data_IF_344382776552
#
_entry.id   IF_344382776552
#
_cell.length_a   1.000
_cell.length_b   1.000
_cell.length_c   1.000
_cell.angle_alpha   90.00
_cell.angle_beta   90.00
_cell.angle_gamma   90.00
#
_symmetry.space_group_name_H-M   'P 1'
#
loop_
_entity.id
_entity.type
_entity.pdbx_description
1 polymer ?
#
# COMPACT_ATOMS: atom_id res chain seq x y z
N UNK A 1 10.15 -5.01 52.51
CA UNK A 1 10.19 -4.78 53.56
C UNK A 1 9.31 -3.30 53.82
N UNK A 2 8.74 -2.69 52.83
CA UNK A 2 7.42 -1.36 53.33
C UNK A 2 6.34 -2.68 53.45
N UNK A 3 5.87 -3.44 52.66
CA UNK A 3 4.79 -4.17 53.03
C UNK A 3 4.34 -4.55 54.08
N UNK A 4 5.25 -5.00 54.75
CA UNK A 4 5.31 -5.58 56.42
C UNK A 4 5.14 -4.90 57.10
N UNK A 5 5.80 -3.50 57.17
CA UNK A 5 5.10 -2.10 57.86
C UNK A 5 3.89 -1.73 57.92
N UNK A 6 3.45 -1.79 56.49
CA UNK A 6 1.77 -1.19 56.78
C UNK A 6 0.71 -2.08 57.10
N UNK A 7 0.91 -3.43 56.65
CA UNK A 7 0.41 -4.79 57.23
C UNK A 7 0.37 -4.42 59.23
N UNK A 8 1.13 -4.50 59.81
CA UNK A 8 1.80 -4.48 61.14
C UNK A 8 0.63 -3.31 61.04
N UNK A 9 0.99 -2.16 60.41
CA UNK A 9 0.14 -0.85 61.47
C UNK A 9 -1.41 -1.09 61.07
N UNK A 10 -1.87 -1.91 59.85
CA UNK A 10 -3.19 -2.05 59.65
C UNK A 10 -3.77 -2.56 60.77
N UNK A 11 -3.01 -3.92 61.46
CA UNK A 11 -3.56 -4.68 62.49
C UNK A 11 -3.01 -4.33 63.81
N UNK A 12 -2.78 -3.22 64.38
CA UNK A 12 -2.40 -2.41 64.75
C UNK A 12 -3.78 -1.02 65.17
N UNK A 13 -3.74 -0.94 64.21
CA UNK A 13 -4.95 0.05 64.10
C UNK A 13 -6.08 -0.45 64.33
N UNK A 14 -6.55 -1.65 63.24
CA UNK A 14 -7.76 -2.68 64.28
C UNK A 14 -7.86 -2.76 65.62
N UNK A 15 -6.53 -3.89 65.93
CA UNK A 15 -6.52 -3.90 67.34
C UNK A 15 -6.67 -2.49 68.66
N UNK A 16 -6.52 -1.56 68.38
CA UNK A 16 -6.61 -0.21 68.96
C UNK A 16 -7.93 0.41 68.89
N UNK A 17 -8.58 0.12 67.89
CA UNK A 17 -10.14 0.17 67.82
C UNK A 17 -11.30 -0.68 68.56
N UNK A 18 -10.80 -1.75 68.61
CA UNK A 18 -11.27 -2.96 69.63
C UNK A 18 -10.85 -2.45 70.82
N UNK A 19 -9.81 -2.06 71.49
CA UNK A 19 -9.47 -1.45 72.58
C UNK A 19 -10.40 -0.52 72.75
N UNK A 20 -10.63 0.61 71.62
CA UNK A 20 -11.25 1.68 72.37
C UNK A 20 -12.50 1.40 72.78
N UNK A 21 -13.20 0.63 71.75
CA UNK A 21 -14.84 0.06 71.76
C UNK A 21 -14.71 -0.42 73.45
N UNK A 22 -13.83 -1.59 73.75
CA UNK A 22 -13.81 -2.23 75.25
C UNK A 22 -14.10 -1.24 76.22
N UNK A 23 -12.91 -0.31 76.03
CA UNK A 23 -13.28 0.71 77.08
C UNK A 23 -14.13 2.16 77.30
N UNK A 24 -14.85 1.83 75.84
CA UNK A 24 -16.11 2.82 75.98
C UNK A 24 -17.17 2.14 76.95
N UNK A 25 -17.42 0.78 76.08
CA UNK A 25 -18.10 -0.08 77.33
C UNK A 25 -17.93 0.00 78.83
N UNK A 26 -16.98 0.60 79.00
CA UNK A 26 -16.42 0.43 80.55
C UNK A 26 -16.16 2.09 81.06
N UNK A 27 -16.79 2.85 80.43
CA UNK A 27 -17.04 4.52 80.63
C UNK A 27 -15.99 5.07 80.88
N UNK A 28 -14.85 4.47 79.89
CA UNK A 28 -13.33 5.25 80.49
C UNK A 28 -13.28 6.44 79.46
N UNK A 29 -13.75 7.28 79.43
CA UNK A 29 -13.84 7.91 78.27
C UNK A 29 -11.91 8.90 78.18
N UNK A 30 -11.59 8.55 79.27
CA UNK A 30 -9.99 8.83 78.81
C UNK A 30 -8.73 8.55 78.16
N UNK A 31 -9.20 7.27 78.32
CA UNK A 31 -8.28 5.94 77.41
C UNK A 31 -9.29 6.20 76.17
N UNK A 32 -10.08 6.31 75.81
CA UNK A 32 -11.20 6.20 74.58
C UNK A 32 -10.17 7.45 73.38
N UNK A 33 -10.17 9.13 74.23
CA UNK A 33 -9.94 10.12 73.44
C UNK A 33 -8.28 9.77 73.13
N UNK A 34 -7.36 9.03 74.39
CA UNK A 34 -6.18 8.88 73.96
C UNK A 34 -5.91 7.72 72.91
N UNK A 35 -6.50 6.91 72.11
CA UNK A 35 -6.64 5.71 71.18
C UNK A 35 -6.71 6.41 69.60
N UNK A 36 -7.75 7.19 70.19
CA UNK A 36 -8.58 8.20 68.78
C UNK A 36 -7.47 9.19 68.46
N UNK A 37 -6.77 10.04 69.32
CA UNK A 37 -6.33 11.01 69.09
C UNK A 37 -4.71 10.35 68.32
N UNK A 38 -4.38 8.97 68.65
CA UNK A 38 -3.29 8.17 68.02
C UNK A 38 -3.57 7.80 66.64
N UNK A 39 -4.96 7.62 66.69
CA UNK A 39 -5.46 7.01 65.27
C UNK A 39 -5.46 8.03 64.16
N UNK A 40 -6.01 9.19 64.71
CA UNK A 40 -5.81 10.57 63.83
C UNK A 40 -4.53 10.70 63.00
N UNK A 41 -3.33 10.98 64.44
CA UNK A 41 -2.15 11.06 64.63
C UNK A 41 -1.43 10.45 63.27
N UNK A 42 -1.86 9.07 63.45
CA UNK A 42 -1.39 7.85 62.64
C UNK A 42 -1.79 7.86 60.97
N UNK A 43 -2.79 8.41 61.08
CA UNK A 43 -3.72 8.80 59.82
C UNK A 43 -2.81 9.43 58.99
N UNK A 44 -2.32 10.81 59.97
CA UNK A 44 -1.98 12.02 59.16
C UNK A 44 -0.41 11.30 58.88
N UNK A 45 0.50 11.12 59.49
CA UNK A 45 1.65 11.00 59.59
C UNK A 45 1.45 9.53 57.82
N UNK A 46 1.02 8.69 58.02
CA UNK A 46 0.73 8.10 57.25
C UNK A 46 0.24 7.70 55.86
N UNK A 47 -1.01 9.10 56.04
CA UNK A 47 -0.83 9.87 54.54
C UNK A 47 -0.48 10.38 53.61
N UNK A 48 0.92 10.85 53.84
CA UNK A 48 1.86 11.27 53.05
C UNK A 48 2.58 10.15 52.20
N UNK A 49 3.11 9.19 52.39
CA UNK A 49 3.41 7.83 51.84
C UNK A 49 2.47 7.19 50.88
N UNK A 50 1.08 7.12 51.68
CA UNK A 50 0.02 6.45 50.75
C UNK A 50 -0.03 7.24 48.85
N UNK A 51 -0.33 8.33 49.19
CA UNK A 51 -0.31 9.44 48.91
C UNK A 51 0.72 9.83 47.53
N UNK A 52 2.11 9.57 48.36
CA UNK A 52 3.33 9.77 47.41
C UNK A 52 3.50 8.22 46.47
N UNK A 53 3.04 7.23 46.35
CA UNK A 53 3.48 6.23 46.15
C UNK A 53 1.98 6.15 44.91
N UNK A 54 0.77 6.41 44.91
CA UNK A 54 -0.02 6.49 44.15
C UNK A 54 0.11 7.88 43.03
N UNK A 55 1.16 9.23 43.50
CA UNK A 55 1.61 10.14 42.93
C UNK A 55 2.59 9.18 41.83
N UNK A 56 3.51 8.17 42.51
CA UNK A 56 4.36 7.77 41.61
C UNK A 56 4.19 6.37 40.37
N UNK A 57 3.19 6.05 41.03
CA UNK A 57 1.96 5.20 39.61
C UNK A 57 1.68 5.92 38.71
N UNK A 58 1.20 7.24 39.24
CA UNK A 58 0.09 8.57 38.25
C UNK A 58 1.65 8.79 37.39
N UNK A 59 2.47 8.94 37.97
CA UNK A 59 3.10 10.10 36.81
C UNK A 59 3.86 8.53 35.37
N UNK A 60 4.03 7.64 36.67
CA UNK A 60 4.77 6.43 35.38
C UNK A 60 3.71 6.39 34.42
N UNK A 61 2.57 6.34 34.81
CA UNK A 61 0.67 6.12 33.80
C UNK A 61 1.11 7.00 32.76
N UNK A 62 1.38 8.55 33.55
CA UNK A 62 1.19 9.43 32.65
C UNK A 62 2.36 9.54 31.60
N UNK A 63 3.62 9.11 32.00
CA UNK A 63 4.64 9.20 30.87
C UNK A 63 4.61 8.17 29.77
N UNK A 64 4.16 7.04 30.33
CA UNK A 64 3.71 5.92 29.27
C UNK A 64 2.67 6.14 28.56
N UNK A 65 1.90 6.49 28.57
CA UNK A 65 0.17 7.38 28.02
C UNK A 65 1.07 8.54 26.73
N UNK A 66 1.87 9.39 27.62
CA UNK A 66 2.33 10.27 26.74
C UNK A 66 3.29 9.60 25.39
N UNK A 67 4.35 8.85 25.97
CA UNK A 67 4.86 7.74 25.07
C UNK A 67 4.35 7.10 23.89
N UNK A 68 3.25 6.38 24.44
CA UNK A 68 2.43 5.69 23.47
C UNK A 68 1.68 6.56 22.90
N UNK A 69 1.39 8.03 22.62
CA UNK A 69 0.48 8.78 21.62
C UNK A 69 1.68 9.32 21.30
N UNK A 70 2.83 9.94 21.12
CA UNK A 70 4.01 10.26 20.66
C UNK A 70 4.45 9.21 19.87
N UNK A 71 4.79 7.78 20.18
CA UNK A 71 5.09 6.70 19.17
C UNK A 71 3.66 6.52 18.33
N UNK A 72 1.97 6.44 18.44
CA UNK A 72 1.44 6.55 17.81
C UNK A 72 1.28 7.60 16.49
N UNK A 73 1.57 8.73 17.12
CA UNK A 73 1.74 10.04 16.39
C UNK A 73 3.15 10.09 15.01
N UNK A 74 3.73 9.44 15.01
CA UNK A 74 5.18 9.21 14.92
C UNK A 74 5.55 7.74 13.52
N UNK A 75 4.52 6.84 14.05
CA UNK A 75 4.96 5.92 13.46
C UNK A 75 3.60 5.44 12.41
N UNK A 76 3.69 5.19 11.30
CA UNK A 76 2.80 4.90 9.98
C UNK A 76 1.96 3.61 9.64
N UNK A 77 1.20 3.38 9.54
CA UNK A 77 0.50 2.34 9.60
C UNK A 77 1.09 1.71 8.56
N UNK A 78 1.44 0.07 8.81
CA UNK A 78 2.62 -0.63 7.46
C UNK A 78 1.92 -0.76 6.01
N UNK A 79 0.21 -0.74 5.76
CA UNK A 79 -0.75 -0.60 4.83
C UNK A 79 -1.98 -0.14 4.88
N UNK A 80 -1.75 0.61 4.05
CA UNK A 80 -3.01 1.43 3.83
C UNK A 80 -4.02 0.83 2.66
N UNK A 81 -5.27 0.77 2.36
CA UNK A 81 -6.06 0.82 1.46
C UNK A 81 -6.61 1.62 0.60
N UNK A 82 -6.33 1.31 -0.34
CA UNK A 82 -6.33 2.85 -1.77
C UNK A 82 -7.41 2.69 -2.48
N UNK A 83 -8.03 3.35 -2.96
CA UNK A 83 -8.84 3.00 -4.33
C UNK A 83 -8.72 4.53 -4.89
N UNK A 84 -8.09 4.02 -6.40
CA UNK A 84 -7.14 4.93 -6.96
C UNK A 84 -8.15 5.17 -8.47
N UNK A 85 -8.23 6.45 -8.96
CA UNK A 85 -8.91 6.58 -10.34
C UNK A 85 -8.26 7.97 -10.62
N UNK A 86 -7.20 7.12 -11.70
CA UNK A 86 -6.37 8.37 -12.48
C UNK A 86 -5.88 8.86 -13.90
N UNK A 87 -6.03 9.74 -14.89
CA UNK A 87 -5.46 9.41 -16.13
C UNK A 87 -4.17 10.38 -16.00
N UNK A 88 -3.48 9.59 -17.14
CA UNK A 88 -2.08 9.77 -17.12
C UNK A 88 -1.44 9.44 -18.68
N UNK A 89 -0.64 9.66 -19.39
CA UNK A 89 0.23 9.36 -20.26
C UNK A 89 0.71 8.27 -20.51
N UNK A 90 1.26 8.10 -18.84
CA UNK A 90 1.97 6.70 -18.71
C UNK A 90 2.23 5.91 -17.41
N UNK A 91 2.27 5.16 -17.67
CA UNK A 91 1.97 4.16 -16.27
C UNK A 91 3.41 3.31 -16.22
N UNK A 92 4.25 3.27 -15.18
CA UNK A 92 5.49 2.45 -14.68
C UNK A 92 5.01 1.63 -13.34
N UNK A 93 5.33 0.19 -13.63
CA UNK A 93 5.45 -0.56 -12.59
C UNK A 93 6.60 -1.57 -13.18
N UNK A 94 7.28 -2.22 -11.63
CA UNK A 94 7.76 -3.19 -11.49
C UNK A 94 6.76 -4.49 -11.29
N UNK A 95 7.23 -6.01 -11.99
CA UNK A 95 6.39 -6.82 -11.82
C UNK A 95 6.73 -7.40 -10.36
N UNK A 96 5.60 -8.02 -9.55
CA UNK A 96 6.36 -8.98 -8.74
C UNK A 96 6.47 -10.57 -8.87
N UNK A 97 5.42 -11.04 -9.96
CA UNK A 97 5.18 -12.16 -10.67
C UNK A 97 5.07 -12.30 -12.02
N UNK A 98 5.17 -13.12 -12.69
CA UNK A 98 4.77 -13.28 -13.97
C UNK A 98 3.34 -13.10 -14.23
N UNK A 99 3.49 -11.80 -15.38
CA UNK A 99 1.52 -11.52 -15.65
C UNK A 99 1.98 -11.78 -17.64
N UNK A 100 0.56 -12.35 -17.69
CA UNK A 100 0.55 -12.42 -19.07
C UNK A 100 -1.15 -12.15 -19.36
N UNK A 101 -1.08 -11.40 -20.32
CA UNK A 101 -3.10 -11.05 -20.59
C UNK A 101 -3.74 -11.99 -20.89
N UNK A 102 -3.38 -13.33 -21.14
CA UNK A 102 -4.24 -14.28 -21.20
C UNK A 102 -4.40 -15.34 -20.00
N UNK A 103 -3.90 -15.26 -18.94
CA UNK A 103 -3.69 -15.95 -18.00
C UNK A 103 -4.48 -17.98 -17.95
N UNK A 104 -5.78 -17.66 -18.41
CA UNK A 104 -5.92 -18.79 -18.29
C UNK A 104 -6.64 -19.53 -20.25
N UNK A 105 -5.36 -18.73 -20.54
CA UNK A 105 -6.09 -19.81 -22.02
C UNK A 105 -7.14 -19.51 -22.78
N UNK A 106 -7.92 -18.52 -22.44
CA UNK A 106 -9.26 -17.68 -22.80
C UNK A 106 -8.52 -17.96 -24.09
N UNK A 107 -9.94 -18.20 -25.01
CA UNK A 107 -10.06 -17.51 -26.37
C UNK A 107 -9.90 -16.23 -26.86
N UNK A 108 -9.37 -15.35 -27.03
CA UNK A 108 -9.19 -14.15 -27.19
C UNK A 108 -8.14 -13.73 -27.33
N UNK A 109 -8.26 -12.31 -28.17
CA UNK A 109 -7.30 -11.12 -28.49
C UNK A 109 -6.97 -10.23 -27.20
N UNK A 110 -6.04 -10.02 -26.90
CA UNK A 110 -5.45 -9.18 -25.48
C UNK A 110 -5.42 -7.62 -26.17
N UNK A 111 -4.96 -7.59 -27.76
CA UNK A 111 -5.11 -6.06 -28.09
C UNK A 111 -5.63 -6.49 -29.64
N UNK A 112 -6.48 -6.09 -30.29
CA UNK A 112 -6.19 -6.09 -31.78
C UNK A 112 -6.09 -4.48 -32.56
N UNK A 113 -5.00 -4.62 -33.66
CA UNK A 113 -4.79 -3.62 -34.07
C UNK A 113 -3.98 -4.04 -35.43
N UNK A 114 -3.83 -3.07 -36.17
CA UNK A 114 -3.10 -2.90 -37.37
C UNK A 114 -1.97 -2.69 -37.97
N UNK A 115 -0.86 -2.34 -37.15
CA UNK A 115 0.48 -2.39 -36.71
C UNK A 115 0.70 -2.95 -35.67
N UNK A 116 1.92 -3.55 -35.50
CA UNK A 116 2.23 -3.70 -34.61
C UNK A 116 4.33 -3.83 -34.78
N UNK A 117 4.78 -3.41 -34.37
CA UNK A 117 6.33 -3.38 -34.47
C UNK A 117 6.86 -3.71 -32.94
N UNK A 118 8.35 -4.29 -32.92
CA UNK A 118 8.77 -5.12 -31.86
C UNK A 118 9.94 -5.22 -31.89
N UNK A 119 10.61 -4.55 -31.11
CA UNK A 119 12.24 -4.34 -30.99
C UNK A 119 13.01 -5.27 -30.22
N UNK A 120 14.14 -5.38 -30.18
CA UNK A 120 15.10 -6.50 -29.88
C UNK A 120 14.30 -7.89 -29.73
N UNK A 121 13.96 -8.48 -31.05
CA UNK A 121 13.59 -9.33 -31.00
C UNK A 121 15.05 -10.75 -31.16
N UNK A 122 14.55 -11.40 -30.17
CA UNK A 122 15.52 -12.85 -30.09
C UNK A 122 15.53 -13.89 -30.72
N UNK A 123 14.12 -14.65 -31.09
CA UNK A 123 13.60 -15.22 -31.68
C UNK A 123 12.07 -15.15 -32.34
N UNK A 124 11.77 -15.44 -33.45
CA UNK A 124 10.10 -15.53 -34.26
C UNK A 124 10.35 -16.79 -34.65
N UNK A 125 9.10 -17.40 -34.46
CA UNK A 125 8.71 -18.77 -34.73
C UNK A 125 7.13 -18.73 -35.84
N UNK A 126 7.05 -18.73 -37.48
CA UNK A 126 6.16 -18.50 -37.57
C UNK A 126 5.38 -20.01 -39.36
N UNK A 127 5.19 -20.59 -38.47
CA UNK A 127 5.78 -22.19 -39.25
C UNK A 127 4.84 -22.29 -40.49
N UNK A 128 3.77 -21.41 -40.61
CA UNK A 128 2.78 -21.22 -42.24
C UNK A 128 3.84 -20.59 -42.72
N UNK A 129 4.41 -19.48 -42.40
CA UNK A 129 4.79 -18.49 -43.40
C UNK A 129 6.69 -18.32 -43.54
N UNK A 130 7.34 -19.02 -42.39
CA UNK A 130 8.27 -19.17 -42.50
C UNK A 130 8.68 -20.70 -42.65
N UNK A 131 8.94 -21.59 -43.32
CA UNK A 131 8.94 -23.15 -43.82
C UNK A 131 10.81 -23.25 -43.40
N UNK A 132 11.09 -23.53 -42.47
CA UNK A 132 12.55 -23.29 -41.89
C UNK A 132 12.63 -22.77 -40.90
N UNK A 133 13.77 -23.23 -40.03
CA UNK A 133 14.36 -23.16 -38.76
C UNK A 133 13.69 -21.69 -38.23
N UNK A 134 13.37 -21.08 -36.93
CA UNK A 134 13.18 -20.33 -36.39
C UNK A 134 14.51 -19.16 -36.88
N UNK A 135 13.78 -18.00 -37.44
CA UNK A 135 14.26 -16.62 -36.98
C UNK A 135 15.44 -16.35 -35.78
N UNK A 136 16.74 -16.98 -35.43
CA UNK A 136 17.34 -16.48 -34.65
C UNK A 136 18.22 -15.41 -34.29
N UNK A 137 18.18 -14.57 -33.80
CA UNK A 137 18.96 -13.20 -33.67
C UNK A 137 19.25 -13.24 -32.15
N UNK A 138 20.12 -13.96 -31.63
CA UNK A 138 20.80 -14.17 -30.25
C UNK A 138 21.34 -12.74 -29.03
N UNK A 139 21.80 -12.17 -29.88
CA UNK A 139 22.08 -10.96 -29.90
C UNK A 139 20.90 -9.42 -29.29
N UNK A 140 19.63 -9.96 -30.03
CA UNK A 140 18.67 -8.80 -29.94
C UNK A 140 18.20 -7.53 -30.36
N UNK A 141 19.03 -8.16 -31.36
CA UNK A 141 19.12 -6.98 -32.46
C UNK A 141 17.93 -6.31 -33.50
N UNK A 142 17.51 -8.30 -34.07
CA UNK A 142 16.52 -7.80 -34.78
C UNK A 142 15.17 -7.19 -34.40
N UNK A 143 14.57 -6.69 -35.40
CA UNK A 143 13.93 -6.21 -35.48
C UNK A 143 12.10 -6.84 -36.23
N UNK A 144 11.14 -6.81 -35.67
CA UNK A 144 9.45 -7.61 -36.29
C UNK A 144 8.43 -5.81 -36.84
N UNK A 145 8.63 -5.78 -37.94
CA UNK A 145 7.10 -4.81 -38.21
C UNK A 145 6.07 -5.93 -39.36
N UNK A 146 4.77 -5.67 -38.45
CA UNK A 146 4.01 -6.63 -39.13
C UNK A 146 2.53 -5.20 -39.47
N UNK A 147 2.33 -5.20 -40.37
CA UNK A 147 1.19 -4.29 -40.77
C UNK A 147 -0.06 -5.07 -41.78
N UNK A 148 -1.19 -5.07 -41.20
CA UNK A 148 -2.38 -5.69 -42.01
C UNK A 148 -3.90 -5.08 -41.41
N UNK A 149 -4.60 -5.62 -41.61
CA UNK A 149 -6.16 -4.82 -41.65
C UNK A 149 -6.21 -5.51 -40.24
N UNK A 150 -6.06 -6.75 -39.87
CA UNK A 150 -6.32 -7.38 -38.19
C UNK A 150 -4.82 -8.12 -37.86
N UNK A 151 -4.41 -7.83 -36.64
CA UNK A 151 -3.06 -7.95 -35.58
C UNK A 151 -3.63 -8.54 -34.48
N UNK A 152 -4.05 -9.87 -34.18
CA UNK A 152 -3.85 -10.26 -33.02
C UNK A 152 -3.33 -10.80 -31.66
N UNK A 153 -2.90 -9.98 -31.11
CA UNK A 153 -2.18 -10.45 -30.08
C UNK A 153 -2.52 -10.85 -29.05
N UNK A 154 -2.49 -12.57 -29.23
CA UNK A 154 -3.37 -13.24 -28.29
C UNK A 154 -2.77 -14.01 -27.11
N UNK A 155 -1.62 -13.80 -26.79
CA UNK A 155 -1.03 -14.06 -25.77
C UNK A 155 0.27 -12.80 -25.54
N UNK A 156 0.84 -12.72 -24.19
CA UNK A 156 1.77 -11.74 -24.33
C UNK A 156 2.35 -11.83 -22.67
N UNK A 157 3.30 -12.54 -22.40
CA UNK A 157 4.06 -12.31 -21.43
C UNK A 157 5.47 -12.12 -21.15
N UNK A 158 5.35 -11.38 -19.77
CA UNK A 158 6.31 -10.74 -18.89
C UNK A 158 7.04 -11.54 -17.74
N UNK A 159 8.12 -11.62 -17.54
CA UNK A 159 8.31 -12.74 -16.61
C UNK A 159 8.56 -11.54 -15.23
N UNK A 160 8.73 -11.92 -13.92
CA UNK A 160 8.65 -11.59 -12.89
C UNK A 160 9.92 -10.99 -12.66
N UNK A 161 9.88 -9.59 -12.11
CA UNK A 161 10.65 -8.41 -12.05
C UNK A 161 11.35 -7.39 -13.07
N UNK A 162 10.26 -7.53 -14.05
CA UNK A 162 10.44 -6.50 -15.12
C UNK A 162 9.80 -5.43 -14.78
N UNK A 163 10.58 -4.33 -15.39
CA UNK A 163 10.11 -2.69 -15.32
C UNK A 163 9.31 -2.70 -16.80
N UNK A 164 8.34 -2.26 -16.15
CA UNK A 164 6.86 -1.67 -17.43
C UNK A 164 7.07 -0.66 -17.35
N UNK A 165 6.48 0.10 -18.72
CA UNK A 165 6.55 1.58 -18.82
C UNK A 165 5.21 1.41 -20.30
N UNK A 166 4.08 1.49 -19.64
CA UNK A 166 3.22 1.72 -21.18
C UNK A 166 2.14 3.23 -20.97
N UNK A 167 2.93 3.50 -22.47
CA UNK A 167 2.57 5.00 -22.88
C UNK A 167 1.40 5.30 -23.98
N UNK A 168 1.17 5.92 -24.34
CA UNK A 168 -0.09 6.01 -25.32
C UNK A 168 1.13 7.69 -26.24
N UNK A 169 1.32 7.60 -27.59
CA UNK A 169 1.46 8.47 -28.25
C UNK A 169 0.66 8.34 -29.25
N UNK A 170 -0.51 9.40 -29.30
CA UNK A 170 -1.25 9.53 -30.31
C UNK A 170 -2.38 7.98 -30.23
N UNK A 171 -2.28 7.36 -31.12
CA UNK A 171 -2.81 6.00 -31.35
C UNK A 171 -2.36 4.63 -31.38
N UNK A 172 -1.20 5.51 -31.12
CA UNK A 172 -0.08 4.01 -30.73
C UNK A 172 0.34 3.75 -29.23
N UNK A 173 -0.02 2.54 -28.94
CA UNK A 173 0.57 2.08 -27.22
C UNK A 173 1.82 1.42 -27.64
N UNK A 174 2.45 1.95 -26.67
CA UNK A 174 3.99 1.93 -26.46
C UNK A 174 4.07 1.10 -25.25
N UNK A 175 4.73 -0.10 -25.18
CA UNK A 175 5.00 -0.94 -24.10
C UNK A 175 6.83 -0.93 -24.22
N UNK A 176 7.76 0.03 -22.95
CA UNK A 176 8.97 -0.76 -22.70
C UNK A 176 9.28 -1.72 -21.80
N UNK A 177 9.95 -2.52 -21.98
CA UNK A 177 9.96 -3.97 -20.99
C UNK A 177 11.60 -3.67 -20.35
N UNK A 178 11.88 -3.64 -19.33
CA UNK A 178 13.58 -3.65 -19.04
C UNK A 178 13.71 -4.71 -18.09
N UNK A 179 14.49 -5.51 -17.83
CA UNK A 179 15.09 -6.68 -17.25
C UNK A 179 14.79 -8.03 -17.30
N UNK A 180 13.38 -8.33 -18.31
CA UNK A 180 12.95 -9.27 -18.43
C UNK A 180 12.76 -9.41 -20.28
N UNK A 181 12.93 -10.61 -20.81
CA UNK A 181 12.44 -11.04 -21.95
C UNK A 181 10.54 -10.76 -21.84
N UNK A 182 10.29 -10.47 -22.84
CA UNK A 182 8.57 -10.39 -23.47
C UNK A 182 8.49 -11.56 -24.39
N UNK A 183 7.80 -12.19 -24.04
CA UNK A 183 7.15 -13.50 -24.77
C UNK A 183 5.50 -12.91 -25.55
N UNK A 184 5.18 -13.63 -27.11
CA UNK A 184 4.32 -13.57 -27.50
C UNK A 184 3.63 -14.30 -28.36
N UNK A 185 2.33 -14.15 -28.80
CA UNK A 185 1.44 -14.70 -29.88
C UNK A 185 0.77 -14.22 -30.67
N UNK A 186 0.96 -14.16 -31.94
CA UNK A 186 0.33 -13.23 -32.63
C UNK A 186 -0.74 -13.99 -33.73
N UNK A 187 -1.94 -13.48 -33.85
CA UNK A 187 -3.04 -14.08 -34.89
C UNK A 187 -2.84 -13.13 -36.33
N UNK A 188 -2.44 -13.33 -37.51
CA UNK A 188 -2.28 -12.48 -38.54
C UNK A 188 -3.05 -12.94 -39.59
N UNK A 189 -4.39 -12.80 -40.29
CA UNK A 189 -4.73 -13.53 -41.85
C UNK A 189 -3.96 -12.36 -42.95
N UNK A 190 -4.34 -11.37 -42.92
CA UNK A 190 -3.50 -10.58 -44.12
C UNK A 190 -2.69 -9.17 -43.81
N UNK A 191 -1.68 -9.58 -43.97
CA UNK A 191 -0.52 -8.52 -43.62
C UNK A 191 1.04 -9.14 -44.26
N UNK A 192 1.69 -7.52 -44.14
CA UNK A 192 3.27 -7.48 -44.72
C UNK A 192 3.72 -7.38 -43.43
N UNK A 193 4.74 -8.47 -43.41
CA UNK A 193 4.97 -8.63 -42.12
C UNK A 193 7.03 -8.45 -42.58
N UNK A 194 7.83 -7.45 -41.92
CA UNK A 194 9.12 -7.47 -42.75
C UNK A 194 10.12 -8.08 -41.06
N UNK A 195 10.86 -8.72 -41.03
CA UNK A 195 11.89 -8.93 -40.48
C UNK A 195 13.45 -8.38 -40.63
N UNK A 196 13.61 -7.34 -39.80
CA UNK A 196 14.92 -7.14 -40.22
C UNK A 196 16.00 -7.57 -38.76
N UNK A 197 16.84 -8.86 -39.32
CA UNK A 197 17.45 -9.95 -38.99
C UNK A 197 19.43 -8.76 -38.47
N UNK A 198 19.35 -7.34 -38.29
CA UNK A 198 20.37 -7.01 -37.71
C UNK A 198 21.49 -6.55 -38.95
N UNK A 199 22.16 -5.76 -38.25
CA UNK A 199 23.23 -4.53 -39.43
C UNK A 199 23.88 -5.54 -40.50
N UNK A 200 23.97 -6.76 -40.43
CA UNK A 200 24.68 -7.36 -41.38
C UNK A 200 23.61 -8.83 -42.49
N UNK A 201 22.64 -8.21 -42.20
CA UNK A 201 21.86 -9.49 -43.04
C UNK A 201 20.46 -8.38 -43.37
N UNK A 202 20.21 -9.05 -44.88
CA UNK A 202 19.16 -8.43 -45.60
C UNK A 202 17.76 -8.65 -44.68
N UNK A 203 16.90 -7.52 -45.03
CA UNK A 203 15.24 -7.88 -44.57
C UNK A 203 14.62 -9.20 -45.07
N UNK A 204 14.11 -9.63 -44.13
CA UNK A 204 12.86 -10.73 -44.67
C UNK A 204 11.55 -9.76 -45.19
N UNK A 205 11.21 -9.65 -46.15
CA UNK A 205 9.50 -9.64 -46.19
C UNK A 205 9.47 -11.22 -46.48
N UNK A 206 7.95 -10.76 -45.79
CA UNK A 206 6.91 -11.85 -46.09
C UNK A 206 5.17 -11.34 -46.35
N UNK A 207 4.61 -11.74 -47.39
CA UNK A 207 3.58 -11.37 -47.20
C UNK A 207 2.65 -12.42 -47.09
N UNK A 208 1.92 -12.05 -46.15
CA UNK A 208 0.39 -13.20 -45.88
C UNK A 208 -0.83 -12.87 -45.96
N UNK A 209 -1.23 -13.75 -46.57
CA UNK A 209 -2.70 -13.83 -47.33
C UNK A 209 -3.22 -15.36 -47.47
N UNK A 210 -3.26 -15.07 -45.67
CA UNK A 210 -4.15 -17.07 -45.32
C UNK A 210 -5.84 -16.55 -45.65
N UNK A 211 -6.46 -17.76 -45.71
CA UNK A 211 -7.72 -17.66 -45.71
C UNK A 211 -7.90 -18.21 -44.12
N UNK A 212 -7.19 -18.47 -43.36
CA UNK A 212 -6.77 -19.09 -41.80
C UNK A 212 -5.96 -18.31 -41.11
N UNK A 213 -6.42 -17.84 -40.26
CA UNK A 213 -5.01 -16.82 -39.67
C UNK A 213 -3.76 -17.75 -39.44
N UNK A 214 -2.57 -17.10 -39.61
CA UNK A 214 -1.32 -17.63 -39.47
C UNK A 214 -0.83 -16.96 -37.84
N UNK A 215 -0.49 -17.97 -37.00
CA UNK A 215 -0.12 -17.97 -35.90
C UNK A 215 1.77 -17.73 -35.95
N UNK A 216 2.10 -16.35 -35.42
CA UNK A 216 3.62 -16.28 -34.95
C UNK A 216 3.69 -16.14 -33.48
N UNK A 217 5.15 -16.68 -33.00
CA UNK A 217 5.42 -16.57 -31.62
C UNK A 217 6.90 -15.67 -31.84
N UNK A 218 6.76 -15.26 -30.48
CA UNK A 218 7.90 -14.22 -30.47
C UNK A 218 9.06 -14.17 -28.93
N UNK A 219 9.90 -13.90 -29.18
CA UNK A 219 10.58 -14.00 -28.04
C UNK A 219 11.56 -12.66 -27.93
N UNK A 220 11.25 -11.89 -27.27
CA UNK A 220 12.59 -10.81 -27.49
C UNK A 220 13.43 -10.93 -26.45
N UNK A 221 15.05 -10.39 -26.47
CA UNK A 221 16.20 -10.81 -25.24
C UNK A 221 15.82 -10.08 -23.89
N UNK A 222 16.22 -10.77 -23.42
CA UNK A 222 16.39 -9.77 -21.75
C UNK A 222 17.46 -8.37 -21.89
N UNK A 223 16.87 -7.10 -21.67
CA UNK A 223 17.31 -6.51 -22.11
C UNK A 223 17.78 -5.69 -20.50
N UNK A 224 19.10 -5.19 -20.42
CA UNK A 224 19.58 -3.94 -19.35
C UNK A 224 19.31 -2.86 -18.97
N UNK A 225 20.04 -1.91 -19.56
CA UNK A 225 19.56 -0.25 -19.45
C UNK A 225 18.61 -0.12 -21.00
N UNK A 226 18.73 -0.54 -21.79
CA UNK A 226 18.06 -0.32 -22.96
C UNK A 226 16.91 -0.82 -23.04
N UNK A 227 15.86 -0.51 -23.09
CA UNK A 227 14.69 -0.99 -23.30
C UNK A 227 13.81 -1.92 -24.28
N UNK A 228 13.53 -2.88 -24.68
CA UNK A 228 12.42 -3.60 -25.37
C UNK A 228 11.48 -2.65 -25.48
N UNK A 229 11.49 -2.18 -26.80
CA UNK A 229 10.00 -1.21 -27.10
C UNK A 229 8.98 -2.52 -28.01
N UNK A 230 7.78 -2.34 -27.99
CA UNK A 230 6.96 -3.06 -28.12
C UNK A 230 5.37 -1.85 -28.93
N UNK A 231 5.26 -1.59 -30.22
CA UNK A 231 4.67 -0.40 -30.54
C UNK A 231 3.66 -0.83 -31.08
N UNK A 232 2.27 -0.69 -31.03
CA UNK A 232 1.29 -1.35 -31.42
C UNK A 232 0.02 -0.06 -31.84
N UNK A 233 -0.22 -0.15 -33.33
CA UNK A 233 -1.46 0.56 -33.46
C UNK A 233 -2.88 -0.24 -33.10
N UNK A 234 -3.49 0.20 -31.86
CA UNK A 234 -4.63 -0.46 -31.72
C UNK A 234 -5.82 0.03 -32.49
N UNK A 235 -6.84 -0.96 -33.14
CA UNK A 235 -8.08 -0.09 -33.76
C UNK A 235 -9.45 -0.77 -32.94
N UNK A 236 -8.80 -0.96 -31.32
CA UNK A 236 -10.15 -0.83 -30.67
C UNK A 236 -9.78 -0.81 -28.94
N UNK A 237 -10.75 -0.53 -28.02
CA UNK A 237 -10.58 -0.05 -27.06
C UNK A 237 -9.89 -1.56 -26.18
N UNK A 238 -8.38 -0.78 -25.37
CA UNK A 238 -7.83 -2.23 -25.34
C UNK A 238 -8.21 -2.15 -23.43
N UNK A 239 -8.04 -3.42 -22.69
CA UNK A 239 -7.65 -3.96 -21.55
C UNK A 239 -7.04 -4.42 -20.68
N UNK A 240 -6.34 -3.82 -19.66
CA UNK A 240 -5.09 -4.58 -19.28
C UNK A 240 -5.34 -4.72 -17.71
N UNK A 241 -5.49 -6.10 -17.27
CA UNK A 241 -5.78 -6.29 -15.78
C UNK A 241 -5.30 -7.10 -14.97
N UNK A 242 -5.32 -7.29 -14.02
CA UNK A 242 -4.92 -8.25 -12.61
C UNK A 242 -3.17 -8.21 -12.56
N UNK A 243 -2.79 -6.97 -13.15
CA UNK A 243 -0.99 -6.93 -13.55
C UNK A 243 -0.70 -6.73 -11.93
N UNK A 244 0.42 -7.41 -11.45
CA UNK A 244 0.91 -7.61 -10.00
C UNK A 244 2.20 -6.82 -9.74
N UNK A 245 1.63 -5.41 -9.07
CA UNK A 245 2.68 -4.35 -9.55
C UNK A 245 3.57 -4.53 -8.24
N UNK A 246 4.81 -4.43 -7.87
CA UNK A 246 5.45 -4.25 -6.45
C UNK A 246 5.72 -2.95 -6.58
N UNK A 247 5.35 -2.05 -7.37
CA UNK A 247 5.80 -0.24 -7.46
C UNK A 247 4.76 -0.03 -8.28
N UNK A 248 3.77 1.13 -8.33
CA UNK A 248 3.14 1.83 -9.56
C UNK A 248 3.72 3.33 -9.46
N UNK A 249 4.73 3.84 -10.24
CA UNK A 249 4.65 5.13 -10.86
C UNK A 249 3.68 5.69 -11.89
N UNK A 250 3.51 7.07 -12.04
CA UNK A 250 2.76 7.85 -13.25
C UNK A 250 4.33 9.03 -13.55
N UNK A 251 4.79 8.38 -14.39
CA UNK A 251 5.99 9.39 -14.73
C UNK A 251 6.58 8.88 -15.99
N UNK A 252 7.23 9.15 -16.99
CA UNK A 252 7.86 9.08 -18.14
C UNK A 252 8.97 9.75 -17.90
N UNK A 253 10.25 8.58 -18.81
CA UNK A 253 11.58 8.93 -18.88
C UNK A 253 12.02 10.26 -19.31
N UNK A 254 12.17 11.34 -19.62
CA UNK A 254 12.36 12.39 -20.44
C UNK A 254 13.86 13.48 -20.40
N UNK A 255 14.50 13.21 -21.47
CA UNK A 255 14.45 12.39 -22.55
C UNK A 255 15.05 10.95 -22.08
N UNK A 256 13.93 9.90 -22.96
CA UNK A 256 14.53 8.35 -22.85
C UNK A 256 15.96 8.09 -22.95
N UNK A 257 15.90 6.69 -21.89
CA UNK A 257 17.37 6.50 -21.49
C UNK A 257 17.89 7.60 -20.97
N UNK A 258 17.56 8.74 -20.18
CA UNK A 258 18.45 9.72 -19.60
C UNK A 258 18.56 9.41 -18.14
N UNK A 259 16.99 8.05 -17.59
CA UNK A 259 17.15 8.24 -16.19
C UNK A 259 16.39 9.56 -15.54
N UNK A 260 16.12 10.39 -15.80
CA UNK A 260 15.07 11.79 -16.19
C UNK A 260 13.89 11.17 -16.06
N UNK A 261 13.28 11.12 -14.96
CA UNK A 261 11.46 11.13 -14.98
C UNK A 261 10.62 12.23 -14.73
N UNK A 262 9.70 13.04 -15.59
CA UNK A 262 8.93 13.62 -14.84
C UNK A 262 7.72 13.00 -14.98
N UNK A 263 6.41 13.81 -14.25
CA UNK A 263 5.11 13.41 -14.35
C UNK A 263 4.73 13.22 -15.46
N UNK A 264 3.82 12.38 -15.62
CA UNK A 264 2.80 12.01 -16.41
C UNK A 264 1.36 12.22 -16.04
N UNK A 265 1.28 12.12 -15.09
CA UNK A 265 -0.45 11.77 -14.39
C UNK A 265 -0.78 13.45 -15.22
N UNK A 266 -2.36 13.27 -15.68
CA UNK A 266 -2.94 14.18 -16.18
C UNK A 266 -3.91 14.75 -15.04
N UNK A 267 -4.86 14.03 -14.27
CA UNK A 267 -5.73 14.26 -13.12
C UNK A 267 -5.83 13.00 -12.53
N UNK A 268 -6.47 12.82 -11.57
CA UNK A 268 -6.82 12.15 -10.58
C UNK A 268 -7.38 12.37 -9.36
N UNK A 269 -7.77 10.81 -8.52
CA UNK A 269 -8.53 11.05 -7.33
C UNK A 269 -7.49 9.69 -6.39
N UNK A 270 -7.22 9.93 -5.39
CA UNK A 270 -6.54 8.71 -4.47
C UNK A 270 -7.98 8.88 -3.28
N UNK A 271 -8.37 7.79 -2.71
CA UNK A 271 -8.96 7.64 -1.73
C UNK A 271 -8.80 7.02 -0.67
N UNK A 272 -8.56 6.80 0.72
CA UNK A 272 -7.75 5.72 1.07
C UNK A 272 -8.37 5.58 2.39
N UNK A 273 -9.50 4.24 2.65
CA UNK A 273 -10.67 3.54 3.03
C UNK A 273 -10.21 3.58 4.10
N UNK A 274 -9.02 3.95 5.03
CA UNK A 274 -8.86 4.15 6.36
C UNK A 274 -9.36 5.05 7.30
N UNK A 275 -9.02 6.55 6.44
CA UNK A 275 -9.53 7.39 6.62
C UNK A 275 -10.26 8.18 6.14
N UNK A 276 -10.92 7.67 5.29
CA UNK A 276 -11.86 8.34 4.28
C UNK A 276 -11.52 9.30 3.36
N UNK A 277 -9.98 9.96 3.48
CA UNK A 277 -9.22 11.29 3.02
C UNK A 277 -9.15 10.97 1.69
N UNK A 278 -10.25 12.05 1.04
CA UNK A 278 -10.14 12.37 -0.17
C UNK A 278 -8.98 13.33 -0.97
N UNK A 279 -8.08 13.02 -1.79
CA UNK A 279 -6.92 14.15 -2.41
C UNK A 279 -7.26 13.77 -3.96
N UNK A 280 -7.81 14.98 -4.45
CA UNK A 280 -7.63 15.02 -5.81
C UNK A 280 -6.07 15.57 -6.25
N UNK A 281 -5.71 14.71 -7.44
CA UNK A 281 -4.71 14.77 -8.29
C UNK A 281 -4.47 15.64 -9.72
N UNK A 282 -3.33 16.50 -9.21
CA UNK A 282 -3.73 17.52 -10.24
C UNK A 282 -2.97 17.12 -11.24
N UNK A 283 -2.52 17.88 -12.72
CA UNK A 283 -1.51 17.81 -13.70
C UNK A 283 -0.18 18.18 -13.29
N UNK A 284 0.77 17.13 -13.72
CA UNK A 284 2.50 17.59 -13.06
C UNK A 284 2.55 17.05 -12.12
N UNK A 285 2.01 16.56 -11.13
CA UNK A 285 1.86 15.94 -9.85
C UNK A 285 2.69 14.64 -10.06
N UNK A 286 3.42 14.21 -9.19
CA UNK A 286 4.01 13.09 -9.28
C UNK A 286 3.00 12.07 -7.92
N UNK A 287 2.76 10.87 -8.25
CA UNK A 287 2.11 10.32 -7.04
C UNK A 287 3.03 8.84 -7.52
N UNK A 288 3.34 7.91 -6.48
CA UNK A 288 3.87 6.64 -6.23
C UNK A 288 3.17 5.68 -5.04
N UNK A 289 2.89 4.88 -5.61
CA UNK A 289 2.53 3.64 -4.70
C UNK A 289 3.71 2.68 -4.48
N UNK A 290 4.29 3.08 -3.25
CA UNK A 290 5.32 1.82 -2.81
C UNK A 290 4.89 0.34 -1.97
N UNK A 291 5.31 -0.52 -2.39
CA UNK A 291 4.60 -1.69 -2.31
C UNK A 291 3.28 -2.36 -2.37
N UNK A 292 2.54 -1.76 -3.12
CA UNK A 292 1.29 -2.35 -3.86
C UNK A 292 0.46 -3.54 -3.60
N UNK A 293 -0.19 -3.60 -2.54
CA UNK A 293 -0.56 -4.85 -2.45
C UNK A 293 -2.11 -5.11 -3.46
N UNK A 294 -2.10 -5.43 -4.92
CA UNK A 294 -3.26 -5.58 -5.74
C UNK A 294 -3.99 -6.34 -5.41
N UNK A 295 -5.61 -5.45 -5.59
CA UNK A 295 -6.49 -6.58 -5.48
C UNK A 295 -7.33 -6.05 -7.10
N UNK A 296 -7.34 -4.98 -8.00
CA UNK A 296 -7.63 -4.76 -8.90
C UNK A 296 -6.62 -3.87 -9.48
N UNK A 297 -5.60 -4.11 -10.19
CA UNK A 297 -5.00 -3.12 -11.31
C UNK A 297 -5.75 -3.19 -12.74
N UNK A 298 -6.33 -1.74 -13.30
CA UNK A 298 -6.55 -2.10 -14.53
C UNK A 298 -6.48 -0.73 -15.01
N UNK A 299 -5.99 -0.78 -16.66
CA UNK A 299 -5.43 0.55 -17.30
C UNK A 299 -6.11 0.18 -18.83
N UNK A 300 -7.04 0.84 -18.87
CA UNK A 300 -7.72 1.15 -20.25
C UNK A 300 -7.19 2.93 -21.29
N UNK A 301 -8.23 2.46 -22.16
CA UNK A 301 -7.64 3.41 -23.29
C UNK A 301 -9.24 4.55 -22.71
N UNK A 302 -9.08 5.86 -22.50
CA UNK A 302 -9.84 6.93 -22.46
C UNK A 302 -10.64 7.74 -23.33
N UNK A 303 -11.27 8.40 -23.56
CA UNK A 303 -12.08 9.04 -24.82
C UNK A 303 -11.11 10.21 -25.17
N UNK A 304 -9.93 10.63 -24.65
CA UNK A 304 -9.23 11.77 -25.13
C UNK A 304 -7.94 11.33 -25.71
N UNK A 305 -7.26 9.69 -25.12
CA UNK A 305 -6.36 9.11 -25.77
C UNK A 305 -5.82 9.00 -24.31
N UNK A 306 -5.56 9.41 -22.98
CA UNK A 306 -4.78 8.99 -22.20
C UNK A 306 -5.09 7.63 -22.11
N UNK A 307 -4.41 7.35 -20.87
CA UNK A 307 -4.49 5.93 -20.05
C UNK A 307 -5.20 6.16 -18.92
N UNK A 308 -6.66 5.76 -18.57
CA UNK A 308 -7.03 5.21 -17.56
C UNK A 308 -6.54 4.47 -16.68
N UNK A 309 -6.44 4.59 -15.34
CA UNK A 309 -5.77 3.62 -14.25
C UNK A 309 -6.60 3.56 -13.17
N UNK A 310 -7.65 2.34 -12.82
CA UNK A 310 -7.56 2.13 -11.88
C UNK A 310 -7.30 1.09 -10.51
N UNK A 311 -7.20 1.47 -9.45
CA UNK A 311 -6.24 0.74 -9.30
C UNK A 311 -7.00 0.41 -7.39
N UNK A 312 -7.70 -1.05 -6.95
CA UNK A 312 -8.07 -1.38 -5.45
C UNK A 312 -7.12 -1.80 -5.15
N UNK A 313 -6.57 -1.84 -3.66
CA UNK A 313 -5.91 -2.29 -3.13
C UNK A 313 -5.55 -2.01 -1.47
N UNK A 314 -3.93 -2.63 -1.04
CA UNK A 314 -3.09 -1.77 -0.24
C UNK A 314 -1.75 -1.14 -0.70
N UNK A 315 -1.43 -0.63 -0.37
CA UNK A 315 0.06 0.62 -0.08
C UNK A 315 0.83 0.53 0.96
N UNK A 316 2.29 0.63 0.68
CA UNK A 316 3.12 0.45 2.55
C UNK A 316 3.35 2.10 2.60
N UNK A 317 3.50 2.66 1.35
CA UNK A 317 3.58 4.04 1.32
C UNK A 317 2.77 5.01 -0.05
N UNK A 318 2.79 5.66 0.15
CA UNK A 318 1.63 6.64 -0.55
C UNK A 318 2.00 8.02 -0.82
N UNK A 319 2.88 8.70 -1.67
CA UNK A 319 3.59 10.17 -1.98
C UNK A 319 3.14 10.15 -3.21
N UNK A 320 2.96 12.05 -2.78
CA UNK A 320 2.11 12.90 -3.67
C UNK A 320 2.65 14.21 -3.79
N UNK A 321 2.78 14.45 -4.80
CA UNK A 321 3.03 15.96 -4.81
C UNK A 321 4.07 16.59 -5.88
N UNK A 322 4.75 17.54 -5.68
CA UNK A 322 5.75 18.64 -6.67
C UNK A 322 7.02 17.19 -6.35
N UNK A 323 7.94 17.40 -7.45
CA UNK A 323 8.94 16.66 -7.89
C UNK A 323 9.61 17.13 -6.93
N UNK A 324 10.13 18.29 -6.05
CA UNK A 324 10.18 19.32 -4.66
C UNK A 324 10.58 18.84 -3.38
N UNK A 325 8.59 18.78 -3.27
CA UNK A 325 8.07 18.36 -2.33
C UNK A 325 6.95 17.26 -2.29
N UNK A 326 7.31 15.85 -2.02
CA UNK A 326 5.85 15.05 -2.34
C UNK A 326 5.65 14.84 -0.25
N UNK A 327 4.56 15.11 -0.21
CA UNK A 327 3.49 14.69 0.71
C UNK A 327 3.34 13.16 1.42
N UNK A 328 3.46 12.43 1.80
CA UNK A 328 3.26 11.31 2.40
C UNK A 328 1.86 11.28 2.64
N UNK A 329 0.86 10.45 2.08
CA UNK A 329 -0.56 10.26 2.77
C UNK A 329 -0.86 9.18 3.16
N UNK A 330 0.00 8.77 3.69
CA UNK A 330 0.41 7.50 4.31
C UNK A 330 0.09 7.51 6.51
N UNK A 331 -1.28 7.05 6.53
CA UNK A 331 -1.81 7.77 7.64
C UNK A 331 -1.02 7.33 9.02
N UNK A 332 -0.82 7.98 10.07
CA UNK A 332 0.08 7.50 11.14
C UNK A 332 -1.05 6.67 12.20
N UNK A 333 -0.17 5.82 12.79
CA UNK A 333 -1.35 5.29 13.78
C UNK A 333 -2.42 6.02 14.69
N UNK A 334 -2.06 7.48 15.02
CA UNK A 334 -2.65 8.30 16.11
C UNK A 334 -3.74 8.45 14.57
N UNK A 335 -3.89 9.23 13.46
CA UNK A 335 -4.90 9.37 12.33
C UNK A 335 -5.61 8.26 12.36
N UNK A 336 -5.46 7.22 11.81
CA UNK A 336 -6.05 5.85 11.79
C UNK A 336 -7.12 5.54 12.76
N UNK A 337 -6.79 5.65 14.38
CA UNK A 337 -7.51 5.04 15.56
C UNK A 337 -8.22 6.76 15.74
N UNK A 338 -7.71 7.94 15.27
CA UNK A 338 -8.71 8.97 15.57
C UNK A 338 -10.04 9.01 14.87
N UNK A 339 -9.95 8.43 13.47
CA UNK A 339 -10.84 8.54 12.44
C UNK A 339 -11.81 7.25 13.18
N UNK A 340 -11.50 6.31 13.75
CA UNK A 340 -12.24 5.31 14.37
C UNK A 340 -13.42 5.46 15.06
N UNK A 341 -14.61 5.53 14.29
CA UNK A 341 -15.63 6.50 15.67
C UNK A 341 -15.97 5.16 16.46
N UNK A 342 -16.13 3.77 15.94
CA UNK A 342 -16.46 2.73 16.80
C UNK A 342 -15.07 2.91 18.27
N UNK A 343 -13.63 2.90 17.80
CA UNK A 343 -12.44 2.69 18.74
C UNK A 343 -12.52 4.19 19.76
N UNK A 344 -12.84 5.10 19.40
CA UNK A 344 -13.11 6.75 20.16
C UNK A 344 -14.21 6.51 20.95
N UNK A 345 -15.31 5.63 20.60
CA UNK A 345 -16.71 5.59 21.69
C UNK A 345 -16.29 4.14 22.72
N UNK A 346 -15.23 3.16 22.42
CA UNK A 346 -14.89 2.21 22.98
C UNK A 346 -14.07 2.76 24.05
N UNK A 347 -13.55 3.47 23.79
CA UNK A 347 -12.14 4.43 25.06
C UNK A 347 -12.92 5.40 25.47
N UNK A 348 -13.55 5.90 25.19
CA UNK A 348 -14.55 7.05 25.91
C UNK A 348 -15.40 6.14 26.81
N UNK A 349 -15.85 5.18 26.59
CA UNK A 349 -16.63 4.29 27.47
C UNK A 349 -15.98 3.89 28.82
N UNK A 350 -14.77 3.72 28.39
CA UNK A 350 -13.66 3.00 28.89
C UNK A 350 -13.04 4.23 30.41
N UNK A 351 -13.01 5.31 29.74
CA UNK A 351 -12.86 6.73 30.50
C UNK A 351 -13.90 6.86 31.33
N UNK A 352 -15.05 7.33 31.19
CA UNK A 352 -16.11 6.69 31.51
C UNK A 352 -16.41 6.17 33.33
N UNK A 353 -16.12 4.83 32.38
CA UNK A 353 -16.71 3.71 33.38
C UNK A 353 -15.30 4.07 34.59
N UNK A 354 -14.32 4.50 34.04
CA UNK A 354 -13.19 4.41 35.25
C UNK A 354 -12.73 5.49 35.58
N UNK A 355 -13.38 6.74 35.21
CA UNK A 355 -13.63 7.98 36.37
C UNK A 355 -14.99 7.65 37.03
N UNK A 356 -16.03 7.09 36.88
CA UNK A 356 -16.69 6.43 37.83
C UNK A 356 -16.34 5.19 38.63
N UNK A 357 -15.91 4.69 38.39
CA UNK A 357 -15.09 4.00 39.57
C UNK A 357 -14.46 4.69 40.58
N UNK A 358 -13.59 5.10 39.98
CA UNK A 358 -12.70 6.16 40.42
C UNK A 358 -13.40 7.31 41.79
N UNK A 359 -14.11 7.79 41.64
CA UNK A 359 -15.17 8.57 41.62
C UNK A 359 -15.98 7.80 43.11
N UNK A 360 -16.69 6.43 42.85
CA UNK A 360 -17.44 5.79 43.96
C UNK A 360 -16.81 5.44 44.90
N UNK A 361 -15.03 4.74 44.47
CA UNK A 361 -14.13 4.59 45.20
C UNK A 361 -13.63 5.87 46.00
N UNK A 362 -13.22 6.52 45.60
CA UNK A 362 -13.56 8.45 46.91
C UNK A 362 -15.00 8.36 47.31
N UNK A 363 -15.88 8.09 46.96
CA UNK A 363 -16.82 8.37 47.81
C UNK A 363 -17.12 7.49 49.15
N UNK A 364 -16.83 6.27 48.91
CA UNK A 364 -16.75 5.41 49.97
C UNK A 364 -15.45 5.68 51.03
N UNK A 365 -14.37 6.17 50.96
CA UNK A 365 -13.22 6.99 51.48
C UNK A 365 -13.54 8.05 52.16
N UNK A 366 -14.47 8.83 51.91
CA UNK A 366 -15.20 10.32 52.44
C UNK A 366 -16.81 9.43 53.38
N UNK A 367 -17.61 8.24 53.07
CA UNK A 367 -18.37 7.15 53.75
C UNK A 367 -17.32 6.41 54.80
N UNK A 368 -16.68 6.65 55.18
CA UNK A 368 -15.98 6.17 56.74
C UNK A 368 -16.93 6.31 57.63
N UNK A 369 -17.92 5.49 58.15
CA UNK A 369 -18.71 6.23 58.95
C UNK A 369 -17.99 7.07 60.53
N UNK A 370 -18.66 8.25 60.26
CA UNK A 370 -18.60 8.79 61.72
C UNK A 370 -19.72 8.04 62.58
N UNK A 371 -19.19 6.95 63.57
CA UNK A 371 -19.74 5.98 64.39
C UNK A 371 -19.49 7.17 65.24
N UNK A 372 -21.36 7.43 65.53
CA UNK A 372 -21.94 8.28 66.87
C UNK A 372 -21.28 7.63 68.14
#
# INVERSE_FOLDING_TARGET
MANNKLQWFYAERARRFQEATQKLENNDVGAVKQYLEWADTATKLFAPAQHAALRKWAMVVTGVAVLLVGLAWTLRIHFTHVALEVTTENVRFTLQKEWSCNPLGQTGACFVGNKLTIDNLARIDAPGVLPGSPVNAADGTAVLDVRGAEINVTDLRIAAGAEIEFGIQGKELQLFVKKAALTGTLQVQQASVTIEPGADREPIPLEIAAEIPETMTFTTAQTGAVPVLLTLTTSTAWRLRDVPAQKLDFVTEYPSTFGHFVSALRTGRITLRETDLKKDLRDGEYLTLKSPVTRRLELTTSDQGDIKVMFEGSAARILVGSEDFKEDLTPTYFEYIARQKRLTIFWSAVVFIGGLIWKIRSLDFLIEPKQK
#
